data_IF_990371335717
#
_entry.id   IF_990371335717
#
_cell.length_a   1.000
_cell.length_b   1.000
_cell.length_c   1.000
_cell.angle_alpha   90.00
_cell.angle_beta   90.00
_cell.angle_gamma   90.00
#
_symmetry.space_group_name_H-M   'P 1'
#
loop_
_entity.id
_entity.type
_entity.pdbx_description
1 polymer ?
#
# COMPACT_ATOMS: atom_id res chain seq x y z
N UNK A 1 7.49 -21.12 -11.54
CA UNK A 1 8.69 -21.27 -10.71
C UNK A 1 8.55 -20.21 -9.99
N UNK A 2 8.94 -20.36 -8.80
CA UNK A 2 8.71 -18.92 -7.93
C UNK A 2 10.24 -19.30 -7.45
N UNK A 3 11.32 -17.81 -7.99
CA UNK A 3 12.59 -17.99 -8.04
C UNK A 3 13.07 -17.72 -6.05
N UNK A 4 13.91 -18.03 -5.43
CA UNK A 4 13.97 -17.57 -4.17
C UNK A 4 14.82 -16.09 -4.07
N UNK A 5 14.09 -15.49 -3.63
CA UNK A 5 14.95 -14.26 -3.00
C UNK A 5 15.47 -14.24 -1.90
N UNK A 6 16.52 -13.89 -1.96
CA UNK A 6 17.47 -13.69 -1.02
C UNK A 6 17.48 -12.60 0.09
N UNK A 7 16.51 -11.33 -0.51
CA UNK A 7 16.07 -10.32 0.38
C UNK A 7 14.73 -10.37 1.10
N UNK A 8 14.09 -11.34 0.71
CA UNK A 8 12.56 -12.00 1.54
C UNK A 8 13.25 -13.00 2.38
N UNK A 9 13.96 -13.57 1.58
CA UNK A 9 14.20 -15.23 2.54
C UNK A 9 13.22 -16.02 2.37
N UNK A 10 12.55 -16.06 0.81
CA UNK A 10 11.18 -16.40 0.57
C UNK A 10 10.84 -16.64 -0.72
N UNK A 11 9.91 -16.83 -1.06
CA UNK A 11 9.71 -17.32 -2.50
C UNK A 11 9.51 -15.53 -3.37
N UNK A 12 10.09 -15.31 -4.08
CA UNK A 12 10.07 -14.17 -5.24
C UNK A 12 9.12 -14.56 -5.74
N UNK A 13 8.49 -13.38 -6.18
CA UNK A 13 7.25 -13.11 -7.67
C UNK A 13 7.62 -12.14 -8.44
N UNK A 14 8.76 -11.98 -8.03
CA UNK A 14 9.58 -11.21 -9.22
C UNK A 14 9.24 -10.01 -9.38
N UNK A 15 8.66 -9.46 -10.46
CA UNK A 15 8.33 -8.05 -10.55
C UNK A 15 7.11 -7.87 -10.34
N UNK A 16 6.56 -8.53 -9.37
CA UNK A 16 5.12 -8.90 -8.71
C UNK A 16 5.22 -8.81 -7.07
N UNK A 17 6.76 -8.56 -6.83
CA UNK A 17 7.16 -8.69 -5.34
C UNK A 17 6.66 -7.06 -4.35
N UNK A 18 5.82 -7.18 -3.54
CA UNK A 18 5.25 -6.40 -2.78
C UNK A 18 6.26 -6.10 -1.33
N UNK A 19 7.20 -6.79 -1.12
CA UNK A 19 7.75 -7.56 0.05
C UNK A 19 8.13 -5.72 0.72
N UNK A 20 8.88 -5.48 -0.17
CA UNK A 20 8.97 -3.99 1.23
C UNK A 20 8.13 -3.11 0.72
N UNK A 21 7.20 -3.14 0.46
CA UNK A 21 5.72 -2.28 0.90
C UNK A 21 4.92 -2.87 1.81
N UNK A 22 4.95 -3.90 2.32
CA UNK A 22 4.54 -5.03 2.85
C UNK A 22 5.37 -4.33 4.62
N UNK A 23 6.62 -4.44 4.49
CA UNK A 23 7.79 -4.05 5.48
C UNK A 23 7.48 -2.61 6.07
N UNK A 24 7.47 -1.50 4.58
CA UNK A 24 7.48 0.09 5.00
C UNK A 24 6.19 -0.03 5.99
N UNK A 25 4.98 -0.64 5.38
CA UNK A 25 3.65 -0.46 6.18
C UNK A 25 3.20 -0.99 7.73
N UNK A 26 4.00 -2.04 7.94
CA UNK A 26 4.19 -2.75 9.23
C UNK A 26 4.83 -1.76 10.03
N UNK A 27 5.92 -1.30 9.31
CA UNK A 27 6.92 -0.30 10.36
C UNK A 27 6.41 0.72 10.74
N UNK A 28 5.53 1.02 9.32
CA UNK A 28 5.16 2.92 9.75
C UNK A 28 3.98 2.95 10.24
N UNK A 29 3.72 4.12 11.09
CA UNK A 29 2.47 4.04 12.08
C UNK A 29 1.26 4.56 10.94
N UNK A 30 -0.12 4.20 11.59
CA UNK A 30 -1.32 4.57 11.05
C UNK A 30 -1.56 5.91 10.63
N UNK A 31 -0.73 6.54 11.43
CA UNK A 31 -0.42 7.89 11.39
C UNK A 31 0.00 8.77 9.98
N UNK A 32 1.35 7.76 10.31
CA UNK A 32 1.84 8.57 9.02
C UNK A 32 1.37 7.72 7.46
N UNK A 33 0.62 6.52 7.54
CA UNK A 33 0.34 6.22 6.50
C UNK A 33 -1.15 6.88 6.36
N UNK A 34 -1.76 7.65 7.27
CA UNK A 34 -2.46 8.47 7.17
C UNK A 34 -2.48 9.73 6.43
N UNK A 35 -0.73 10.63 6.78
CA UNK A 35 -0.33 11.68 6.13
C UNK A 35 -0.11 11.45 4.75
N UNK A 36 0.52 10.06 4.64
CA UNK A 36 0.45 10.18 3.10
C UNK A 36 -0.59 9.99 2.29
N UNK A 37 -1.54 9.33 2.69
CA UNK A 37 -3.05 9.06 1.85
C UNK A 37 -3.13 10.75 1.55
N UNK A 38 -3.41 11.42 2.37
CA UNK A 38 -3.62 12.60 2.32
C UNK A 38 -3.23 13.72 1.75
N UNK A 39 -1.70 13.18 1.66
CA UNK A 39 -0.80 14.15 0.45
C UNK A 39 -1.08 13.74 -0.93
N UNK A 40 -1.19 11.93 -1.00
CA UNK A 40 -1.61 11.79 -2.45
C UNK A 40 -3.41 12.83 -2.98
N UNK A 41 -4.49 12.44 -1.87
CA UNK A 41 -5.38 13.43 -2.38
C UNK A 41 -5.41 14.70 -2.73
N UNK A 42 -4.58 15.45 -1.86
CA UNK A 42 -4.46 16.51 -2.50
C UNK A 42 -3.70 16.78 -3.71
N UNK A 43 -2.68 16.27 -4.08
CA UNK A 43 -2.14 15.86 -5.45
C UNK A 43 -3.19 15.79 -6.53
N UNK A 44 -4.01 14.82 -5.88
CA UNK A 44 -5.00 14.77 -7.03
C UNK A 44 -6.23 15.04 -7.54
N UNK A 45 -6.07 16.32 -6.27
CA UNK A 45 -7.47 17.63 -6.36
C UNK A 45 -7.03 18.17 -7.49
N UNK A 46 -6.03 19.15 -8.33
CA UNK A 46 -5.60 19.33 -9.07
C UNK A 46 -5.90 18.80 -10.36
N UNK A 47 -6.34 17.47 -10.35
CA UNK A 47 -6.40 16.87 -11.39
C UNK A 47 -7.88 16.25 -11.47
N UNK A 48 -8.64 16.77 -12.24
CA UNK A 48 -10.94 16.89 -12.05
C UNK A 48 -11.35 15.34 -12.68
N UNK A 49 -10.33 14.44 -12.99
CA UNK A 49 -10.55 13.16 -13.59
C UNK A 49 -9.95 12.07 -12.18
N UNK A 50 -9.44 12.49 -11.18
CA UNK A 50 -8.97 11.39 -10.20
C UNK A 50 -9.73 11.02 -9.09
N UNK A 51 -10.47 10.07 -9.12
CA UNK A 51 -11.26 10.00 -7.95
C UNK A 51 -9.99 9.51 -6.45
N UNK A 52 -11.11 9.20 -5.48
CA UNK A 52 -10.53 9.20 -3.86
C UNK A 52 -9.63 8.21 -3.92
N UNK A 53 -10.47 6.67 -4.94
CA UNK A 53 -10.11 5.48 -4.38
C UNK A 53 -9.11 5.26 -5.23
N UNK A 54 -8.87 6.24 -6.32
CA UNK A 54 -7.18 5.75 -7.56
C UNK A 54 -5.97 6.89 -6.75
N UNK A 55 -6.27 8.00 -5.76
CA UNK A 55 -5.01 8.12 -5.13
C UNK A 55 -4.61 7.41 -4.03
N UNK A 56 -5.55 6.97 -3.28
CA UNK A 56 -5.91 6.04 -2.34
C UNK A 56 -4.56 4.52 -3.04
N UNK A 57 -5.19 4.63 -4.24
CA UNK A 57 -4.40 2.95 -4.59
C UNK A 57 -2.92 3.09 -5.36
N UNK A 58 -2.93 4.38 -5.73
CA UNK A 58 -2.07 5.27 -6.79
C UNK A 58 -0.33 5.43 -4.82
N UNK A 59 -1.13 5.70 -3.85
CA UNK A 59 -0.02 6.09 -3.08
C UNK A 59 -0.04 4.61 -2.41
N UNK A 60 -0.71 3.15 -2.18
CA UNK A 60 -0.08 2.18 -2.14
C UNK A 60 0.89 1.59 -3.26
N UNK A 61 0.72 1.98 -4.02
CA UNK A 61 1.38 1.61 -5.62
C UNK A 61 2.82 2.32 -4.99
N UNK A 62 2.81 3.62 -5.19
CA UNK A 62 4.00 4.42 -4.75
C UNK A 62 5.05 3.53 -3.66
N UNK A 63 4.45 3.10 -2.42
CA UNK A 63 4.98 2.61 -1.25
C UNK A 63 5.72 0.98 -2.03
N UNK A 64 4.69 0.60 -2.70
CA UNK A 64 5.20 -0.90 -3.88
C UNK A 64 4.42 -1.84 -3.37
N UNK A 65 3.27 -1.37 -2.73
CA UNK A 65 2.28 -2.23 -2.68
C UNK A 65 1.66 -2.75 -4.17
N UNK A 66 1.69 -3.85 -4.52
CA UNK A 66 1.17 -3.94 -6.76
C UNK A 66 -0.11 -4.80 -6.34
N UNK A 67 -0.63 -5.58 -5.08
CA UNK A 67 -1.82 -6.39 -5.59
C UNK A 67 -2.20 -6.30 -3.88
N UNK A 68 -3.52 -5.78 -3.84
CA UNK A 68 -3.83 -5.58 -2.78
C UNK A 68 -4.86 -6.17 -2.06
N UNK A 69 -5.55 -7.37 -3.83
CA UNK A 69 -6.36 -8.51 -3.24
C UNK A 69 -5.55 -9.71 -2.56
N UNK A 70 -4.37 -9.76 -2.97
CA UNK A 70 -3.33 -11.04 -3.07
C UNK A 70 -3.21 -10.46 -1.05
N UNK A 71 -2.21 -9.14 -1.12
CA UNK A 71 -2.15 -8.58 0.52
C UNK A 71 -3.10 -9.27 1.50
N UNK A 72 -4.40 -8.59 1.31
CA UNK A 72 -5.66 -8.83 1.62
C UNK A 72 -5.67 -10.36 2.12
N UNK A 73 -5.64 -11.43 1.51
CA UNK A 73 -5.65 -12.95 1.95
C UNK A 73 -4.55 -12.92 2.42
N UNK A 74 -2.76 -12.98 2.65
CA UNK A 74 -2.43 -13.08 2.68
C UNK A 74 -1.73 -12.63 4.52
N UNK A 75 -2.10 -11.25 4.75
CA UNK A 75 -1.75 -10.80 5.56
C UNK A 75 -2.95 -9.92 6.26
N UNK A 76 -3.84 -10.61 6.91
CA UNK A 76 -5.27 -10.05 7.15
C UNK A 76 -4.97 -8.59 8.12
N UNK A 77 -3.91 -8.75 8.59
CA UNK A 77 -3.84 -7.77 10.29
C UNK A 77 -2.99 -6.53 9.19
N UNK A 78 -2.14 -6.53 8.32
CA UNK A 78 -2.13 -5.59 7.08
C UNK A 78 -3.06 -4.88 6.52
N UNK A 79 -4.00 -5.36 6.50
CA UNK A 79 -4.93 -4.92 5.61
C UNK A 79 -5.77 -4.33 6.25
N UNK A 80 -6.33 -4.82 7.93
CA UNK A 80 -6.78 -4.02 8.73
C UNK A 80 -6.00 -2.30 8.78
N UNK A 81 -4.65 -2.48 8.90
CA UNK A 81 -3.84 -1.30 9.85
C UNK A 81 -3.96 -0.39 8.27
N UNK A 82 -3.99 -0.90 6.70
CA UNK A 82 -4.15 -0.11 5.47
C UNK A 82 -5.84 0.04 5.70
N UNK A 83 -6.85 -0.23 5.71
CA UNK A 83 -8.10 0.27 5.40
C UNK A 83 -8.23 1.19 6.97
N UNK A 84 -7.68 0.65 7.98
CA UNK A 84 -7.94 2.10 8.83
C UNK A 84 -7.31 3.29 9.06
N UNK A 85 -5.57 3.15 8.15
CA UNK A 85 -5.29 4.52 7.22
C UNK A 85 -5.89 5.44 6.37
N UNK A 86 -6.37 4.31 5.41
CA UNK A 86 -7.78 5.08 4.73
C UNK A 86 -8.75 5.65 5.10
N UNK A 87 -9.56 5.26 5.69
CA UNK A 87 -10.90 5.51 6.87
C UNK A 87 -10.30 7.20 7.08
N UNK A 88 -9.11 7.01 8.15
CA UNK A 88 -8.83 8.39 8.87
C UNK A 88 -8.51 9.36 7.99
N UNK A 89 -7.92 8.79 6.65
CA UNK A 89 -7.25 9.58 5.75
C UNK A 89 -8.99 10.62 4.97
N UNK A 90 -9.88 9.76 5.08
CA UNK A 90 -11.21 10.51 4.55
C UNK A 90 -12.11 11.30 5.44
N UNK A 91 -11.77 11.62 7.02
CA UNK A 91 -12.62 12.07 8.38
C UNK A 91 -11.20 13.57 8.15
#
# INVERSE_FOLDING_TARGET
>A
MALYCVMVKGPCRGSYCDYWGRVKIRKSSVEELTAGIRAAIMKCRDDASVTLEDAMREYWRLIGVRDMKKLREEEPDLCAKMIEAEVRAQI
#
